data_IF_431401307587
#
_entry.id   IF_431401307587
#
_cell.length_a   1.000
_cell.length_b   1.000
_cell.length_c   1.000
_cell.angle_alpha   90.00
_cell.angle_beta   90.00
_cell.angle_gamma   90.00
#
_symmetry.space_group_name_H-M   'P 1'
#
loop_
_entity.id
_entity.type
_entity.pdbx_description
1 polymer ?
#
# COMPACT_ATOMS: atom_id res chain seq x y z
N UNK A 1 8.82 -11.38 20.29
CA UNK A 1 8.37 -11.94 18.38
C UNK A 1 6.55 -11.53 18.56
N UNK A 2 5.47 -11.38 19.37
CA UNK A 2 4.37 -10.93 20.02
C UNK A 2 4.52 -9.57 19.25
N UNK A 3 4.76 -8.96 20.04
CA UNK A 3 4.70 -7.15 20.10
C UNK A 3 5.54 -6.63 18.78
N UNK A 4 6.43 -7.00 18.42
CA UNK A 4 7.08 -6.57 17.05
C UNK A 4 5.70 -6.82 16.03
N UNK A 5 5.04 -7.82 15.61
CA UNK A 5 4.28 -8.19 14.62
C UNK A 5 2.96 -7.15 14.97
N UNK A 6 2.72 -6.79 16.48
CA UNK A 6 1.22 -6.08 16.66
C UNK A 6 1.77 -4.83 15.90
N UNK A 7 2.93 -4.17 16.54
CA UNK A 7 3.32 -3.03 15.98
C UNK A 7 3.41 -2.94 14.10
N UNK A 8 4.01 -3.39 13.84
CA UNK A 8 3.77 -3.88 12.32
C UNK A 8 2.40 -3.74 11.79
N UNK A 9 1.46 -4.30 12.49
CA UNK A 9 0.33 -4.59 11.76
C UNK A 9 -0.51 -3.53 12.30
N UNK A 10 -0.43 -2.64 13.49
CA UNK A 10 -0.73 -1.14 13.43
C UNK A 10 -0.32 -0.70 12.67
N UNK A 11 1.15 -0.12 12.11
CA UNK A 11 1.48 0.48 11.05
C UNK A 11 0.84 0.09 9.58
N UNK A 12 0.54 -0.51 9.34
CA UNK A 12 0.37 -1.19 8.10
C UNK A 12 -1.24 -0.73 7.89
N UNK A 13 -1.92 -0.79 8.94
CA UNK A 13 -3.22 -0.24 9.33
C UNK A 13 -3.60 1.17 9.02
N UNK A 14 -2.69 1.97 9.56
CA UNK A 14 -2.43 3.26 10.06
C UNK A 14 -2.38 3.75 8.50
N UNK A 15 -1.06 3.30 7.76
CA UNK A 15 -0.83 3.63 6.05
C UNK A 15 -1.95 3.19 5.49
N UNK A 16 -2.55 2.47 5.16
CA UNK A 16 -3.75 1.82 4.39
C UNK A 16 -4.77 3.09 4.57
N UNK A 17 -5.11 3.42 5.92
CA UNK A 17 -6.35 3.93 6.56
C UNK A 17 -6.21 5.81 5.66
N UNK A 18 -4.70 5.74 6.17
CA UNK A 18 -4.27 7.50 5.71
C UNK A 18 -4.11 7.22 3.94
N UNK A 19 -3.90 6.37 3.10
CA UNK A 19 -4.07 6.37 1.70
C UNK A 19 -6.23 6.26 1.66
N UNK A 20 -6.68 5.48 2.10
CA UNK A 20 -7.94 5.40 1.86
C UNK A 20 -8.44 7.14 2.21
N UNK A 21 -8.42 7.67 3.51
CA UNK A 21 -8.80 9.00 3.79
C UNK A 21 -7.83 10.00 2.53
N UNK A 22 -6.93 9.63 1.93
CA UNK A 22 -6.70 10.75 1.39
C UNK A 22 -7.17 10.50 -0.29
N UNK A 23 -7.52 9.54 -1.11
CA UNK A 23 -8.36 8.93 -1.94
C UNK A 23 -9.99 9.45 -1.99
N UNK A 24 -10.48 9.88 -0.51
CA UNK A 24 -11.87 10.08 -0.03
C UNK A 24 -11.79 11.57 -0.04
N UNK A 25 -11.19 12.55 0.94
CA UNK A 25 -11.06 13.90 1.46
C UNK A 25 -10.29 14.27 -0.16
N UNK A 26 -9.36 13.64 -0.88
CA UNK A 26 -8.23 14.47 -1.90
C UNK A 26 -7.57 15.82 -1.26
N UNK A 27 -6.76 15.13 -0.28
CA UNK A 27 -5.68 15.48 0.13
C UNK A 27 -4.33 15.20 -0.78
N UNK A 28 -3.55 16.65 -0.61
CA UNK A 28 -2.73 16.43 -1.08
C UNK A 28 -1.41 16.64 0.09
N UNK A 29 -0.32 15.80 0.03
CA UNK A 29 0.60 15.11 1.04
C UNK A 29 1.71 14.66 0.12
N UNK A 30 2.86 15.10 0.31
CA UNK A 30 3.94 14.74 -0.08
C UNK A 30 4.50 13.29 0.76
N UNK A 31 3.87 12.73 1.75
CA UNK A 31 3.93 12.02 2.23
C UNK A 31 3.04 10.13 1.68
N UNK A 32 2.19 11.05 0.73
CA UNK A 32 1.40 9.98 -0.26
C UNK A 32 2.35 8.92 -1.41
N UNK A 33 2.84 9.42 -1.75
CA UNK A 33 4.00 8.61 -2.87
C UNK A 33 4.98 7.71 -1.92
N UNK A 34 5.19 8.11 -0.93
CA UNK A 34 6.58 7.85 0.34
C UNK A 34 5.75 6.37 0.62
N UNK A 35 3.85 7.00 1.45
CA UNK A 35 3.63 5.72 2.19
C UNK A 35 3.33 4.38 0.73
N UNK A 36 2.96 4.80 0.07
CA UNK A 36 2.31 4.17 -1.53
C UNK A 36 3.63 3.07 -1.71
N UNK A 37 4.99 3.65 -2.39
CA UNK A 37 6.28 3.26 -2.62
C UNK A 37 6.72 1.89 -1.43
N UNK A 38 6.46 2.51 -0.17
CA UNK A 38 6.61 1.43 1.21
C UNK A 38 6.20 0.32 0.87
N UNK A 39 4.70 0.50 0.24
CA UNK A 39 3.67 -0.71 0.47
C UNK A 39 4.12 -1.53 -0.60
N UNK A 40 4.07 -0.86 -1.52
CA UNK A 40 4.07 -1.51 -3.11
C UNK A 40 5.60 -2.44 -3.26
N UNK A 41 6.56 -1.40 -2.36
CA UNK A 41 8.29 -2.39 -2.52
C UNK A 41 7.82 -3.53 -1.67
N UNK A 42 7.27 -3.56 -0.39
CA UNK A 42 6.98 -4.85 0.85
C UNK A 42 6.04 -5.76 -0.25
N UNK A 43 4.85 -5.55 -0.56
CA UNK A 43 3.89 -6.22 -1.83
C UNK A 43 4.94 -7.27 -3.07
N UNK A 44 5.95 -6.58 -3.55
CA UNK A 44 6.68 -6.96 -4.52
C UNK A 44 7.56 -7.73 -3.83
N UNK A 45 8.20 -7.44 -2.48
CA UNK A 45 9.26 -9.00 -1.89
C UNK A 45 8.23 -9.93 -1.69
N UNK A 46 7.41 -9.56 -1.02
CA UNK A 46 5.90 -10.50 -0.55
C UNK A 46 5.91 -11.11 -2.09
N UNK A 47 5.39 -10.82 -2.88
CA UNK A 47 5.35 -11.28 -4.26
C UNK A 47 6.53 -12.52 -4.92
N UNK A 48 7.64 -11.82 -4.71
CA UNK A 48 8.88 -12.78 -5.68
C UNK A 48 9.04 -13.44 -4.39
N UNK A 49 9.24 -13.63 -2.78
CA UNK A 49 9.37 -14.51 -1.99
C UNK A 49 8.46 -15.56 -2.31
N UNK A 50 6.99 -15.54 -2.24
CA UNK A 50 5.92 -16.22 -2.67
C UNK A 50 6.15 -17.07 -3.64
N UNK A 51 6.75 -16.63 -4.67
CA UNK A 51 6.91 -17.28 -5.83
C UNK A 51 8.31 -18.10 -6.08
N UNK A 52 9.25 -17.67 -5.07
CA UNK A 52 10.67 -18.16 -4.98
C UNK A 52 10.60 -19.35 -4.68
N UNK A 53 10.02 -19.41 -2.96
CA UNK A 53 9.61 -20.27 -2.66
C UNK A 53 8.95 -21.37 -2.72
N UNK A 54 7.39 -21.33 -3.28
CA UNK A 54 6.68 -21.82 -2.87
C UNK A 54 5.55 -22.04 -4.71
N UNK A 55 6.27 -21.12 -5.48
CA UNK A 55 5.79 -21.05 -6.68
C UNK A 55 4.22 -20.99 -6.74
N UNK A 56 3.56 -20.23 -5.39
CA UNK A 56 2.15 -19.90 -5.10
C UNK A 56 1.63 -18.91 -6.14
N UNK A 57 0.93 -18.66 -7.17
CA UNK A 57 0.47 -18.19 -7.69
C UNK A 57 -0.70 -17.49 -7.00
N UNK A 58 -1.43 -18.15 -6.20
CA UNK A 58 -2.23 -17.38 -5.31
C UNK A 58 -1.66 -15.73 -4.50
N UNK A 59 -0.89 -16.33 -3.81
CA UNK A 59 0.07 -15.52 -2.88
C UNK A 59 0.56 -14.56 -3.97
N UNK A 60 1.10 -14.42 -5.18
CA UNK A 60 1.71 -13.78 -5.94
C UNK A 60 1.35 -13.04 -6.43
N UNK A 61 -0.04 -13.03 -7.46
CA UNK A 61 -1.51 -12.26 -7.53
C UNK A 61 -1.98 -11.62 -6.48
N UNK A 62 -2.16 -11.78 -5.45
CA UNK A 62 -2.89 -11.36 -4.25
C UNK A 62 -1.60 -10.49 -3.51
N UNK A 63 -0.65 -10.28 -3.86
CA UNK A 63 0.38 -9.25 -3.19
C UNK A 63 0.31 -8.21 -5.19
N UNK A 64 0.02 -8.57 -5.96
CA UNK A 64 -0.18 -7.71 -6.97
C UNK A 64 -1.03 -6.85 -6.80
N UNK A 65 -2.07 -7.56 -6.56
CA UNK A 65 -3.60 -7.07 -6.77
C UNK A 65 -3.29 -5.67 -5.37
N UNK A 66 -2.50 -6.09 -4.04
CA UNK A 66 -2.30 -5.33 -3.08
C UNK A 66 -1.06 -4.04 -3.47
N UNK A 67 -0.26 -4.42 -4.42
CA UNK A 67 0.17 -3.23 -5.29
C UNK A 67 -0.27 -2.36 -6.16
N UNK A 68 -1.32 -2.40 -7.05
CA UNK A 68 -2.16 -2.14 -7.84
C UNK A 68 -3.22 -1.66 -7.50
N UNK A 69 -3.69 -2.05 -5.81
CA UNK A 69 -5.02 -1.30 -4.57
C UNK A 69 -4.02 0.25 -4.87
N UNK A 70 -2.79 -0.32 -3.81
CA UNK A 70 -1.87 1.17 -3.13
C UNK A 70 -1.95 2.73 -4.54
N UNK A 71 -1.22 1.76 -5.41
CA UNK A 71 -1.00 2.71 -6.52
C UNK A 71 -2.53 3.37 -7.10
N UNK A 72 -3.30 2.42 -7.10
CA UNK A 72 -4.72 3.37 -7.53
C UNK A 72 -5.53 4.38 -6.73
N UNK A 73 -4.88 3.86 -5.21
CA UNK A 73 -5.61 4.84 -3.95
C UNK A 73 -4.39 6.03 -3.54
N UNK A 74 -3.41 6.03 -3.77
CA UNK A 74 -2.52 6.98 -4.13
C UNK A 74 -2.50 7.96 -5.15
N UNK A 75 -2.76 7.32 -6.67
CA UNK A 75 -2.83 8.04 -7.54
C UNK A 75 -4.44 9.08 -7.53
N UNK A 76 -5.64 8.47 -6.85
CA UNK A 76 -7.15 9.04 -6.73
C UNK A 76 -6.88 10.49 -5.83
N UNK A 77 -5.62 9.83 -4.24
CA UNK A 77 -5.73 10.75 -3.51
C UNK A 77 -5.01 12.08 -4.33
N UNK A 78 -3.95 11.92 -4.95
CA UNK A 78 -2.98 12.74 -5.69
C UNK A 78 -4.19 14.31 -6.84
N UNK A 79 -4.63 13.00 -7.32
CA UNK A 79 -5.63 13.84 -8.57
C UNK A 79 -6.70 14.23 -7.77
N UNK A 80 -7.58 14.07 -6.88
CA UNK A 80 -8.72 14.42 -6.39
C UNK A 80 -8.28 15.80 -5.08
N UNK A 81 -6.78 15.81 -4.86
CA UNK A 81 -6.30 16.76 -4.15
C UNK A 81 -6.10 18.32 -5.06
N UNK A 82 -5.57 17.92 -6.20
CA UNK A 82 -5.56 19.04 -7.33
C UNK A 82 -6.51 19.28 -7.74
N UNK A 83 -7.86 18.70 -8.01
CA UNK A 83 -8.87 19.21 -8.32
C UNK A 83 -9.64 20.12 -7.28
N UNK A 84 -8.84 20.54 -6.08
CA UNK A 84 -9.79 21.32 -5.27
C UNK A 84 -8.77 22.62 -4.66
N UNK A 85 -7.51 22.66 -5.30
CA UNK A 85 -6.32 24.13 -5.05
C UNK A 85 -6.67 24.81 -6.30
#
# INVERSE_FOLDING_TARGET
MGATLAVFLVVVAVAVAYLLRSAVTGSRSSMLPIVAVAIIAMATLGAWYAWAESRSLGWTLGYLGVALATFGLATLGWVRGGARS
#
